data_IF_725042884576
#
_entry.id   IF_725042884576
#
_cell.length_a   1.000
_cell.length_b   1.000
_cell.length_c   1.000
_cell.angle_alpha   90.00
_cell.angle_beta   90.00
_cell.angle_gamma   90.00
#
_symmetry.space_group_name_H-M   'P 1'
#
loop_
_entity.id
_entity.type
_entity.pdbx_description
1 polymer ?
#
# COMPACT_ATOMS: atom_id res chain seq x y z
N UNK A 1 -23.80 9.75 9.56
CA UNK A 1 -23.20 10.87 8.46
C UNK A 1 -22.25 10.62 7.48
N UNK A 2 -22.31 10.13 6.55
CA UNK A 2 -21.34 10.25 5.19
C UNK A 2 -20.41 11.33 5.42
N UNK A 3 -19.02 11.05 5.61
CA UNK A 3 -18.08 12.30 5.70
C UNK A 3 -18.40 13.33 4.63
N UNK A 4 -18.02 12.96 3.13
CA UNK A 4 -18.95 13.49 1.72
C UNK A 4 -19.69 14.01 2.26
N UNK A 5 -21.13 14.12 2.86
CA UNK A 5 -22.35 14.95 3.27
C UNK A 5 -22.68 15.54 4.39
N UNK A 6 -21.33 15.20 5.13
CA UNK A 6 -21.62 15.91 6.69
C UNK A 6 -20.56 17.42 6.43
N UNK A 7 -22.00 18.50 6.96
CA UNK A 7 -21.22 19.57 6.80
C UNK A 7 -20.72 20.24 7.97
N UNK A 8 -20.87 19.43 9.46
CA UNK A 8 -19.95 20.04 10.54
C UNK A 8 -18.74 19.20 10.62
N UNK A 9 -18.44 18.60 9.98
CA UNK A 9 -16.98 18.09 9.84
C UNK A 9 -16.30 19.08 8.43
N UNK A 10 -17.09 18.99 7.54
CA UNK A 10 -16.35 20.47 6.04
C UNK A 10 -16.95 21.55 6.13
N UNK A 11 -17.37 22.04 6.93
CA UNK A 11 -17.98 23.26 7.15
C UNK A 11 -17.36 23.97 8.21
N UNK A 12 -17.97 23.25 9.41
CA UNK A 12 -17.75 24.23 10.76
C UNK A 12 -16.43 23.81 11.17
N UNK A 13 -15.94 22.65 11.16
CA UNK A 13 -14.39 22.57 11.55
C UNK A 13 -13.63 22.61 10.32
N UNK A 14 -13.40 22.21 9.29
CA UNK A 14 -12.14 22.14 8.92
C UNK A 14 -12.43 23.63 7.66
N UNK A 15 -13.51 24.17 7.48
CA UNK A 15 -13.90 25.44 6.12
C UNK A 15 -13.50 26.86 7.17
N UNK A 16 -14.45 26.58 8.77
CA UNK A 16 -14.27 28.16 9.48
C UNK A 16 -13.62 27.57 10.86
N UNK A 17 -13.38 26.77 11.58
CA UNK A 17 -13.03 26.57 12.70
C UNK A 17 -11.52 26.53 12.46
N UNK A 18 -10.75 25.94 11.54
CA UNK A 18 -9.30 25.46 11.22
C UNK A 18 -9.06 26.51 10.20
N UNK A 19 -10.25 27.59 9.81
CA UNK A 19 -9.91 28.25 8.67
C UNK A 19 -9.11 28.03 7.09
N UNK A 20 -9.68 26.61 6.72
CA UNK A 20 -8.83 25.89 5.98
C UNK A 20 -9.33 26.76 4.34
N UNK A 21 -8.61 26.81 3.46
CA UNK A 21 -8.28 27.86 2.44
C UNK A 21 -8.31 26.99 1.10
N UNK A 22 -7.97 26.32 1.37
CA UNK A 22 -7.73 24.71 0.34
C UNK A 22 -9.39 24.24 -0.06
N UNK A 23 -9.61 23.25 -1.22
CA UNK A 23 -10.88 22.76 -1.53
C UNK A 23 -10.97 21.32 -1.15
N UNK A 24 -11.86 20.56 -0.90
CA UNK A 24 -12.35 19.71 -0.45
C UNK A 24 -12.84 19.02 -1.66
N UNK A 25 -11.88 17.57 -1.93
CA UNK A 25 -12.32 16.42 -3.29
C UNK A 25 -13.41 15.17 -2.34
N UNK A 26 -14.20 14.78 -3.15
CA UNK A 26 -14.87 13.92 -2.64
C UNK A 26 -13.63 12.18 -2.91
N UNK A 27 -13.85 11.48 -1.95
CA UNK A 27 -13.18 9.93 -2.33
C UNK A 27 -14.10 9.29 -3.41
N UNK A 28 -13.49 7.91 -4.34
CA UNK A 28 -13.86 8.06 -5.39
C UNK A 28 -15.25 6.97 -5.80
N UNK A 29 -16.28 8.06 -6.14
CA UNK A 29 -17.76 7.58 -6.07
C UNK A 29 -18.71 7.81 -4.82
N UNK A 30 -17.21 8.61 -3.96
CA UNK A 30 -18.35 8.91 -2.57
C UNK A 30 -19.37 9.05 -2.30
N UNK A 31 -19.58 10.32 -3.41
CA UNK A 31 -21.09 11.33 -3.18
C UNK A 31 -22.20 10.22 -3.69
N UNK A 32 -21.82 9.33 -4.49
CA UNK A 32 -22.89 8.15 -5.11
C UNK A 32 -23.11 6.95 -3.56
N UNK A 33 -21.91 6.72 -3.27
CA UNK A 33 -21.98 5.71 -2.29
C UNK A 33 -23.09 6.23 -1.12
N UNK A 34 -23.06 7.59 -1.09
CA UNK A 34 -24.79 8.27 0.22
C UNK A 34 -25.89 7.69 -0.16
N UNK A 35 -26.03 7.06 -1.52
CA UNK A 35 -27.20 6.19 -1.71
C UNK A 35 -27.61 5.18 -0.78
N UNK A 36 -26.21 4.01 -0.74
CA UNK A 36 -26.27 2.58 -0.19
C UNK A 36 -26.06 2.75 1.07
N UNK A 37 -25.53 3.82 1.71
CA UNK A 37 -25.02 4.01 2.98
C UNK A 37 -26.66 4.75 3.84
N UNK A 38 -27.42 4.98 2.65
CA UNK A 38 -28.89 5.27 3.28
C UNK A 38 -29.28 6.81 3.61
N UNK A 39 -28.34 7.43 3.24
CA UNK A 39 -28.44 8.84 3.35
C UNK A 39 -28.61 9.68 2.63
N UNK A 40 -29.14 9.34 1.55
CA UNK A 40 -29.48 9.98 0.14
C UNK A 40 -30.44 9.66 -0.30
N UNK A 41 -31.54 9.59 -0.92
CA UNK A 41 -32.57 8.75 -1.89
C UNK A 41 -32.27 8.02 -3.17
N UNK A 42 -31.41 9.34 -3.96
CA UNK A 42 -31.13 8.65 -4.95
C UNK A 42 -29.79 10.13 -5.17
N UNK A 43 -28.96 9.99 -6.55
CA UNK A 43 -28.03 10.59 -7.29
C UNK A 43 -28.06 11.90 -6.77
N UNK A 44 -29.20 12.39 -7.16
CA UNK A 44 -29.67 13.77 -7.12
C UNK A 44 -29.94 14.42 -5.79
N UNK A 45 -30.66 13.82 -4.87
CA UNK A 45 -30.23 14.24 -3.47
C UNK A 45 -28.86 14.28 -3.01
N UNK A 46 -27.75 12.66 -3.48
CA UNK A 46 -26.57 12.87 -3.00
C UNK A 46 -25.71 14.17 -3.12
N UNK A 47 -26.16 14.28 -4.48
CA UNK A 47 -25.39 15.99 -5.16
C UNK A 47 -25.44 16.99 -4.08
N UNK A 48 -26.95 17.33 -3.42
CA UNK A 48 -27.56 18.32 -2.96
C UNK A 48 -27.13 18.23 -1.76
N UNK A 49 -26.85 17.42 -0.81
CA UNK A 49 -26.19 16.81 0.19
C UNK A 49 -25.01 17.67 -0.13
N UNK A 50 -23.77 16.91 -0.84
CA UNK A 50 -22.44 17.02 -0.77
C UNK A 50 -22.29 18.08 -0.91
N UNK A 51 -22.48 19.27 -1.88
CA UNK A 51 -22.39 20.49 -2.24
C UNK A 51 -22.70 21.91 -1.14
N UNK A 52 -23.94 21.17 -0.38
CA UNK A 52 -24.31 21.55 1.04
C UNK A 52 -23.52 21.83 2.35
N UNK A 53 -23.05 20.45 2.11
CA UNK A 53 -22.15 19.96 3.54
C UNK A 53 -20.70 20.61 2.73
N UNK A 54 -20.16 20.89 1.92
CA UNK A 54 -18.79 21.93 1.78
C UNK A 54 -18.21 21.00 1.05
N UNK A 55 -18.62 19.84 0.13
CA UNK A 55 -17.60 18.97 -0.93
C UNK A 55 -17.48 19.77 -2.39
N UNK A 56 -16.10 20.32 -2.75
CA UNK A 56 -16.54 21.39 -3.23
C UNK A 56 -16.08 20.17 -4.69
N UNK A 57 -15.10 19.25 -4.84
CA UNK A 57 -15.05 18.31 -5.92
C UNK A 57 -15.79 17.04 -5.81
N UNK A 58 -16.47 16.72 -7.43
CA UNK A 58 -17.05 15.44 -7.61
C UNK A 58 -15.52 14.31 -7.94
N UNK A 59 -15.38 13.52 -7.31
CA UNK A 59 -14.77 12.53 -7.74
C UNK A 59 -15.50 11.12 -8.19
N UNK A 60 -15.16 11.08 -9.82
CA UNK A 60 -16.11 9.76 -10.12
C UNK A 60 -17.73 9.30 -9.95
N UNK A 61 -18.47 9.87 -9.20
CA UNK A 61 -19.77 10.09 -8.82
C UNK A 61 -20.64 10.55 -10.20
N UNK A 62 -20.19 11.73 -10.95
CA UNK A 62 -20.40 12.26 -12.15
C UNK A 62 -22.15 12.82 -11.37
N UNK A 63 -22.30 13.07 -10.64
CA UNK A 63 -23.48 13.46 -9.07
C UNK A 63 -23.59 15.08 -9.76
N UNK A 64 -22.41 15.79 -9.81
CA UNK A 64 -22.71 17.55 -9.79
C UNK A 64 -22.51 17.57 -10.96
N UNK A 65 -22.15 17.35 -11.72
CA UNK A 65 -22.24 17.50 -13.49
C UNK A 65 -23.32 17.19 -13.75
N UNK A 66 -24.07 16.19 -13.39
CA UNK A 66 -25.71 15.59 -13.65
C UNK A 66 -26.71 16.36 -13.20
N UNK A 67 -26.63 17.13 -12.05
CA UNK A 67 -27.76 17.69 -11.19
C UNK A 67 -27.21 18.92 -10.50
N UNK A 68 -26.43 19.13 -10.47
CA UNK A 68 -25.80 20.86 -9.71
C UNK A 68 -27.45 21.72 -10.54
N UNK A 69 -27.33 22.01 -11.74
CA UNK A 69 -27.99 22.93 -12.47
C UNK A 69 -29.73 22.48 -12.27
N UNK A 70 -30.38 21.44 -12.41
CA UNK A 70 -31.23 21.29 -11.86
C UNK A 70 -31.57 21.69 -10.15
N UNK A 71 -30.49 21.34 -9.38
CA UNK A 71 -30.83 21.95 -7.96
C UNK A 71 -30.94 23.18 -7.87
N UNK A 72 -30.05 23.64 -8.54
CA UNK A 72 -29.87 25.54 -8.63
C UNK A 72 -31.59 26.10 -9.29
N UNK A 73 -31.91 25.62 -10.22
CA UNK A 73 -33.28 25.99 -10.76
C UNK A 73 -34.55 25.66 -9.76
N UNK A 74 -34.10 24.66 -8.63
CA UNK A 74 -35.19 24.25 -7.85
C UNK A 74 -35.16 24.84 -6.62
N UNK A 75 -34.47 25.95 -6.41
CA UNK A 75 -33.74 26.60 -4.99
C UNK A 75 -32.95 25.86 -4.30
N UNK A 76 -32.64 24.37 -4.32
CA UNK A 76 -32.33 23.62 -3.60
C UNK A 76 -30.89 23.86 -3.35
N UNK A 77 -30.08 24.36 -4.13
CA UNK A 77 -28.21 24.84 -3.65
C UNK A 77 -28.22 26.38 -3.87
N UNK A 78 -27.64 27.03 -3.32
CA UNK A 78 -27.82 28.23 -3.59
C UNK A 78 -26.34 28.57 -5.04
N UNK A 79 -26.51 29.33 -5.98
CA UNK A 79 -25.38 29.59 -6.70
C UNK A 79 -24.29 30.16 -6.12
N UNK A 80 -24.28 30.86 -5.33
CA UNK A 80 -23.48 31.56 -4.06
C UNK A 80 -22.47 29.99 -3.17
N UNK A 81 -22.98 28.62 -3.18
CA UNK A 81 -22.44 27.89 -2.92
C UNK A 81 -21.44 27.20 -3.98
N UNK A 82 -22.17 27.40 -4.69
CA UNK A 82 -21.39 27.04 -6.10
C UNK A 82 -19.82 27.51 -6.51
N UNK A 83 -20.33 28.95 -6.31
CA UNK A 83 -19.22 29.92 -6.59
C UNK A 83 -17.95 29.97 -5.89
N UNK A 84 -18.49 29.38 -4.50
CA UNK A 84 -17.28 28.95 -3.38
C UNK A 84 -16.44 27.88 -3.93
N UNK A 85 -16.98 26.52 -4.24
CA UNK A 85 -16.81 25.71 -4.44
C UNK A 85 -15.58 25.76 -5.39
N UNK A 86 -16.24 26.62 -6.61
CA UNK A 86 -15.71 27.22 -8.31
C UNK A 86 -14.45 27.44 -7.67
N UNK A 87 -14.17 28.74 -6.71
CA UNK A 87 -13.12 29.81 -6.24
C UNK A 87 -12.17 29.12 -5.82
N UNK A 88 -12.41 27.73 -5.14
CA UNK A 88 -11.17 26.97 -4.44
C UNK A 88 -10.40 26.19 -5.29
N UNK A 89 -11.26 25.91 -6.20
CA UNK A 89 -10.67 24.86 -7.35
C UNK A 89 -10.16 25.94 -8.23
N UNK A 90 -10.09 27.08 -8.53
CA UNK A 90 -9.38 28.06 -9.36
C UNK A 90 -8.38 28.69 -9.11
N UNK A 91 -8.81 29.18 -7.62
CA UNK A 91 -7.90 29.38 -6.78
C UNK A 91 -6.03 28.31 -6.84
N UNK A 92 -6.73 27.41 -6.53
CA UNK A 92 -5.54 26.02 -6.48
C UNK A 92 -5.29 26.08 -7.74
N UNK A 93 -5.59 26.03 -9.24
CA UNK A 93 -5.09 26.46 -10.52
C UNK A 93 -4.47 27.66 -10.87
N UNK A 94 -4.66 28.35 -10.27
CA UNK A 94 -3.86 29.69 -10.47
C UNK A 94 -2.56 29.46 -9.29
N UNK A 95 -2.27 28.98 -7.73
CA UNK A 95 -1.43 28.77 -7.64
C UNK A 95 -0.29 27.48 -7.82
N UNK A 96 -0.79 26.91 -8.80
CA UNK A 96 -0.54 25.80 -9.78
C UNK A 96 0.14 26.38 -10.63
N UNK A 97 0.14 27.92 -11.40
CA UNK A 97 0.28 28.77 -12.25
C UNK A 97 -0.31 27.56 -13.84
N UNK A 98 -1.09 27.06 -13.35
CA UNK A 98 -2.03 26.39 -14.90
C UNK A 98 -2.55 27.22 -15.64
N UNK A 99 -2.88 28.90 -15.61
CA UNK A 99 -3.38 29.57 -16.54
C UNK A 99 -2.22 29.99 -17.03
N UNK A 100 -0.77 30.24 -16.59
CA UNK A 100 0.23 30.98 -17.00
C UNK A 100 0.46 30.03 -18.03
N UNK A 101 0.51 28.49 -17.79
CA UNK A 101 1.07 27.38 -18.26
C UNK A 101 0.34 26.07 -18.50
N UNK A 102 -0.93 26.17 -18.80
CA UNK A 102 -1.80 24.57 -18.66
C UNK A 102 -0.31 23.01 -18.81
N UNK A 103 0.41 22.95 -19.12
CA UNK A 103 1.29 22.17 -19.66
C UNK A 103 2.66 22.41 -18.95
N UNK A 104 2.47 23.01 -18.06
CA UNK A 104 3.75 23.30 -17.06
C UNK A 104 4.72 22.15 -16.81
N UNK A 105 3.55 20.83 -16.23
CA UNK A 105 3.86 19.64 -16.13
C UNK A 105 4.41 18.76 -16.80
N UNK A 106 3.58 19.18 -17.96
CA UNK A 106 3.99 18.02 -18.89
C UNK A 106 5.28 18.13 -19.90
N UNK A 107 5.98 17.10 -19.25
CA UNK A 107 7.26 16.95 -20.08
C UNK A 107 7.63 15.69 -20.52
N UNK A 108 8.15 15.23 -21.66
CA UNK A 108 8.47 13.77 -21.94
C UNK A 108 9.79 13.89 -21.48
N UNK A 109 10.73 14.40 -22.18
CA UNK A 109 11.94 14.71 -21.66
C UNK A 109 12.69 14.21 -20.49
N UNK A 110 11.78 15.10 -19.19
CA UNK A 110 11.98 15.17 -17.26
C UNK A 110 11.05 14.13 -17.50
N UNK A 111 10.63 13.23 -17.46
CA UNK A 111 10.04 12.12 -17.39
C UNK A 111 11.08 10.40 -17.80
N UNK A 112 11.18 10.74 -18.98
CA UNK A 112 12.48 10.15 -19.43
C UNK A 112 13.65 10.03 -18.82
N UNK A 113 14.17 11.12 -18.03
CA UNK A 113 15.16 11.39 -17.40
C UNK A 113 15.26 11.43 -15.71
N UNK A 114 14.03 11.74 -15.41
CA UNK A 114 14.06 11.79 -13.54
C UNK A 114 12.84 10.70 -13.15
N UNK A 115 12.38 9.74 -13.91
CA UNK A 115 11.67 8.50 -13.41
C UNK A 115 12.61 7.33 -13.08
N UNK A 116 12.47 6.77 -12.17
CA UNK A 116 14.37 5.98 -11.54
C UNK A 116 15.32 6.51 -11.25
N UNK A 117 15.64 8.11 -11.31
CA UNK A 117 17.06 9.10 -11.14
C UNK A 117 17.50 7.84 -10.30
N UNK A 118 18.82 8.04 -10.40
CA UNK A 118 19.82 7.21 -9.31
C UNK A 118 19.93 7.22 -7.89
N UNK A 119 19.84 8.76 -7.69
CA UNK A 119 19.31 9.87 -6.66
C UNK A 119 18.06 9.50 -5.52
N UNK A 120 17.28 9.19 -6.93
CA UNK A 120 16.01 8.93 -6.23
C UNK A 120 16.01 7.02 -5.23
N UNK A 121 16.94 6.46 -6.45
CA UNK A 121 17.20 5.61 -6.14
C UNK A 121 17.53 5.11 -4.21
N UNK A 122 18.78 6.08 -4.42
CA UNK A 122 19.92 6.29 -3.29
C UNK A 122 18.94 6.94 -1.98
N UNK A 123 18.12 7.71 -2.22
CA UNK A 123 16.89 8.50 -1.42
C UNK A 123 16.43 7.09 -1.21
N UNK A 124 15.26 6.64 -1.65
CA UNK A 124 14.38 5.42 -1.63
C UNK A 124 15.68 4.33 -0.55
N UNK A 125 16.52 3.84 -0.75
CA UNK A 125 17.35 2.89 0.16
C UNK A 125 17.80 3.64 1.47
N UNK A 126 17.93 4.62 1.59
CA UNK A 126 18.20 5.72 2.88
C UNK A 126 17.41 5.58 4.07
N UNK A 127 16.06 6.06 2.76
CA UNK A 127 14.68 5.95 4.12
C UNK A 127 14.12 4.54 3.71
N UNK A 128 14.24 3.37 3.01
CA UNK A 128 13.84 1.90 3.61
C UNK A 128 14.46 1.45 4.47
N UNK A 129 16.12 1.73 4.70
CA UNK A 129 17.19 1.04 5.92
C UNK A 129 16.92 1.98 6.88
N UNK A 130 16.45 3.30 7.28
CA UNK A 130 15.41 3.64 8.67
C UNK A 130 14.15 3.64 9.10
N UNK A 131 13.48 2.81 8.11
CA UNK A 131 12.11 2.21 8.57
C UNK A 131 12.20 0.93 8.90
N UNK A 132 13.44 -0.21 8.99
CA UNK A 132 13.66 -1.52 9.29
C UNK A 132 13.30 -1.38 10.72
N UNK A 133 12.52 -2.57 11.42
CA UNK A 133 12.60 -2.63 12.98
C UNK A 133 13.31 -3.62 13.52
N UNK A 134 13.94 -3.76 13.93
CA UNK A 134 14.70 -4.83 14.70
C UNK A 134 13.93 -5.46 15.60
N UNK A 135 13.05 -6.50 15.96
CA UNK A 135 12.15 -6.55 16.92
C UNK A 135 12.49 -7.49 17.82
N UNK A 136 13.98 -8.30 17.59
CA UNK A 136 14.29 -9.53 18.65
C UNK A 136 15.77 -9.79 18.15
N UNK A 137 16.64 -9.74 18.67
CA UNK A 137 17.89 -10.52 18.56
C UNK A 137 18.86 -11.23 19.39
N UNK A 138 18.26 -12.34 19.74
CA UNK A 138 18.77 -13.62 20.63
C UNK A 138 19.99 -13.74 20.49
N UNK A 139 21.12 -14.25 21.71
CA UNK A 139 22.51 -14.62 21.36
C UNK A 139 23.18 -13.88 20.57
N UNK A 140 23.06 -12.35 19.95
CA UNK A 140 23.73 -11.74 18.89
C UNK A 140 24.40 -12.22 17.85
N UNK A 141 23.26 -12.87 17.04
CA UNK A 141 22.78 -13.54 15.88
C UNK A 141 23.43 -12.79 14.79
N UNK A 142 22.71 -11.24 15.09
CA UNK A 142 22.89 -10.19 14.19
C UNK A 142 23.51 -9.09 14.97
N UNK A 143 24.28 -8.50 13.76
CA UNK A 143 24.89 -8.70 12.49
C UNK A 143 25.47 -9.75 12.22
N UNK A 144 25.06 -10.43 10.75
CA UNK A 144 25.77 -11.35 10.43
C UNK A 144 27.26 -11.22 9.93
N UNK A 145 27.96 -11.74 10.23
CA UNK A 145 29.38 -11.95 10.13
C UNK A 145 29.96 -12.37 8.80
N UNK A 146 30.14 -11.31 7.56
CA UNK A 146 31.23 -12.07 6.51
C UNK A 146 31.89 -13.00 6.62
N UNK A 147 31.93 -13.82 7.72
CA UNK A 147 32.64 -15.05 7.49
C UNK A 147 32.19 -16.31 7.41
N UNK A 148 30.65 -16.02 7.62
CA UNK A 148 29.55 -17.03 7.40
C UNK A 148 30.02 -17.94 5.93
N UNK A 149 29.80 -18.65 6.16
CA UNK A 149 30.05 -19.91 4.93
C UNK A 149 28.53 -20.53 4.50
N UNK A 150 27.76 -20.47 5.15
CA UNK A 150 26.93 -21.64 4.60
C UNK A 150 25.62 -20.82 5.36
N UNK A 151 25.15 -19.91 4.76
CA UNK A 151 23.86 -19.00 4.80
C UNK A 151 22.53 -19.53 3.84
N UNK A 152 21.89 -20.07 4.21
CA UNK A 152 20.74 -21.00 3.94
C UNK A 152 19.09 -19.59 4.04
N UNK A 153 18.70 -19.48 2.64
CA UNK A 153 17.78 -18.51 2.13
C UNK A 153 16.43 -19.36 1.84
N UNK A 154 15.35 -19.02 3.01
CA UNK A 154 13.99 -19.87 3.01
C UNK A 154 13.13 -18.60 2.80
N UNK A 155 12.10 -19.08 1.89
CA UNK A 155 10.89 -18.20 1.70
C UNK A 155 10.83 -17.49 0.27
N UNK A 156 8.97 -17.86 -0.38
CA UNK A 156 9.15 -17.22 -1.53
C UNK A 156 9.23 -15.61 -1.70
N UNK A 157 8.83 -14.16 -0.81
CA UNK A 157 9.06 -13.58 -0.56
C UNK A 157 10.78 -12.95 -0.91
N UNK A 158 11.89 -14.07 -0.53
CA UNK A 158 13.08 -13.76 -0.50
C UNK A 158 13.81 -13.73 -1.88
N UNK A 159 13.25 -13.98 -2.80
CA UNK A 159 13.36 -13.41 -4.42
C UNK A 159 12.33 -12.73 -4.80
N UNK A 160 10.90 -12.02 -4.08
CA UNK A 160 10.05 -11.53 -4.92
C UNK A 160 10.67 -9.33 -5.05
N UNK A 161 10.16 -9.07 -6.00
CA UNK A 161 10.46 -8.28 -6.60
C UNK A 161 9.48 -7.25 -6.83
N UNK A 162 8.13 -7.70 -6.38
CA UNK A 162 6.81 -6.89 -6.52
C UNK A 162 6.21 -6.69 -5.01
N UNK A 163 6.35 -7.31 -3.84
CA UNK A 163 5.84 -7.47 -2.98
C UNK A 163 6.52 -6.06 -2.15
N UNK A 164 7.89 -6.10 -2.35
CA UNK A 164 8.41 -4.97 -1.53
C UNK A 164 7.83 -3.21 -2.30
N UNK A 165 7.15 -3.59 -3.60
CA UNK A 165 6.79 -2.15 -3.75
C UNK A 165 5.11 -1.57 -3.01
N UNK A 166 4.44 -2.64 -2.47
CA UNK A 166 3.34 -2.24 -1.64
C UNK A 166 2.41 -2.42 -2.31
N UNK A 167 1.55 -2.20 -1.96
CA UNK A 167 0.16 -1.94 -2.13
C UNK A 167 -0.38 -0.01 -2.74
N UNK A 168 -1.01 0.50 -3.50
CA UNK A 168 -0.68 1.71 -3.54
C UNK A 168 0.33 2.14 -4.46
N UNK A 169 1.26 1.54 -5.48
CA UNK A 169 2.02 1.62 -6.18
C UNK A 169 1.87 2.34 -7.76
N UNK A 170 0.53 1.92 -7.85
CA UNK A 170 -0.07 2.36 -9.32
C UNK A 170 0.85 2.66 -10.47
N UNK A 171 1.81 3.81 -10.74
CA UNK A 171 2.70 4.49 -11.75
C UNK A 171 3.95 3.36 -11.42
N UNK A 172 4.21 2.46 -10.62
CA UNK A 172 5.60 1.87 -10.62
C UNK A 172 5.47 0.86 -11.51
N UNK A 173 6.40 0.25 -12.15
CA UNK A 173 6.76 -0.82 -12.98
C UNK A 173 6.94 -2.33 -11.99
N UNK A 174 6.62 -3.06 -12.19
CA UNK A 174 6.41 -4.46 -11.79
C UNK A 174 7.93 -5.30 -11.61
N UNK A 175 7.98 -5.58 -10.79
CA UNK A 175 9.55 -6.32 -10.66
C UNK A 175 10.91 -5.51 -10.21
N UNK A 176 10.72 -4.39 -10.22
CA UNK A 176 11.51 -3.19 -10.29
C UNK A 176 12.49 -3.13 -9.05
N UNK A 177 11.46 -3.60 -7.80
CA UNK A 177 12.35 -3.76 -6.23
C UNK A 177 13.31 -4.41 -6.44
N UNK A 178 14.51 -4.02 -5.43
CA UNK A 178 15.68 -5.24 -5.18
C UNK A 178 15.38 -6.29 -4.37
N UNK A 179 15.18 -7.13 -4.48
CA UNK A 179 14.43 -8.22 -3.60
C UNK A 179 15.66 -8.54 -2.46
N UNK A 180 15.41 -9.52 -1.44
CA UNK A 180 16.04 -9.75 -0.78
C UNK A 180 17.18 -10.76 -0.92
N UNK A 181 17.18 -11.38 -2.16
CA UNK A 181 18.19 -12.14 -2.56
C UNK A 181 19.13 -11.58 -3.47
N UNK A 182 19.29 -10.29 -3.74
CA UNK A 182 19.36 -9.23 -5.15
C UNK A 182 20.51 -8.12 -3.92
N UNK A 183 19.80 -8.33 -2.84
CA UNK A 183 20.08 -7.53 -1.33
C UNK A 183 21.35 -7.86 -1.19
N UNK A 184 21.34 -9.61 -0.57
CA UNK A 184 22.40 -9.87 0.10
C UNK A 184 23.66 -10.52 -0.81
N UNK A 185 23.29 -10.53 -2.11
CA UNK A 185 24.11 -10.76 -3.49
C UNK A 185 25.27 -9.95 -2.93
N UNK A 186 24.92 -8.40 -3.21
CA UNK A 186 25.96 -7.68 -2.76
C UNK A 186 27.10 -7.35 -1.84
N UNK A 187 26.75 -8.33 -1.09
CA UNK A 187 27.54 -8.35 0.24
C UNK A 187 27.74 -9.96 0.46
N UNK A 188 27.35 -11.29 -0.45
CA UNK A 188 28.38 -12.54 -0.29
C UNK A 188 26.83 -13.07 -1.24
N UNK A 189 28.11 -14.60 -1.93
CA UNK A 189 27.35 -15.35 -2.98
C UNK A 189 27.60 -16.86 -2.00
N UNK A 190 27.95 -16.90 -0.79
CA UNK A 190 27.70 -18.08 -0.33
C UNK A 190 26.72 -18.53 0.16
N UNK A 191 25.52 -18.07 -0.26
CA UNK A 191 24.21 -18.54 0.37
C UNK A 191 23.70 -19.47 -0.90
N UNK A 192 22.83 -20.38 -0.51
CA UNK A 192 21.87 -21.11 -0.64
C UNK A 192 20.37 -20.56 -0.94
N UNK A 193 19.34 -20.78 -1.86
CA UNK A 193 18.23 -20.28 -1.90
C UNK A 193 17.37 -21.88 -2.31
N UNK A 194 15.90 -21.33 -0.66
CA UNK A 194 14.91 -22.38 -1.30
C UNK A 194 13.64 -21.92 -0.89
N UNK A 195 12.84 -21.67 -1.89
CA UNK A 195 11.31 -21.33 -1.77
C UNK A 195 10.81 -21.76 -0.40
N UNK A 196 10.68 -22.87 -0.38
CA UNK A 196 10.13 -23.60 0.63
C UNK A 196 8.23 -23.63 0.65
N UNK A 197 7.82 -22.32 0.44
CA UNK A 197 6.31 -22.78 -0.02
C UNK A 197 6.05 -21.15 -0.76
N UNK A 198 5.12 -21.29 -1.88
CA UNK A 198 4.59 -19.95 -1.82
C UNK A 198 3.51 -19.42 -0.83
N UNK A 199 3.36 -17.93 -1.43
CA UNK A 199 2.47 -17.34 -0.26
C UNK A 199 1.42 -17.07 -0.73
N UNK A 200 1.23 -16.78 -2.05
CA UNK A 200 -0.19 -16.90 -2.98
C UNK A 200 0.10 -17.99 -4.15
N UNK A 201 -1.39 -17.89 -4.48
CA UNK A 201 -1.24 -18.80 -5.81
C UNK A 201 -2.34 -17.83 -7.03
N UNK A 202 -1.11 -18.33 -8.16
CA UNK A 202 -1.63 -17.54 -9.08
C UNK A 202 -1.60 -15.98 -8.89
N UNK A 203 -2.63 -15.27 -10.07
CA UNK A 203 -2.28 -13.77 -10.69
C UNK A 203 -3.21 -12.77 -8.98
N UNK A 204 -1.81 -11.89 -8.67
CA UNK A 204 -2.12 -11.04 -7.07
C UNK A 204 -1.83 -9.66 -8.05
N UNK A 205 -3.14 -8.93 -8.01
CA UNK A 205 -3.27 -7.30 -8.63
C UNK A 205 -4.33 -7.02 -8.01
N UNK A 206 -4.56 -5.74 -8.20
CA UNK A 206 -5.61 -4.55 -7.02
C UNK A 206 -7.11 -4.81 -8.00
N UNK A 207 -7.25 -5.83 -8.32
CA UNK A 207 -8.61 -5.91 -9.22
C UNK A 207 -9.03 -7.65 -8.93
N UNK A 208 -8.31 -8.01 -8.30
CA UNK A 208 -8.36 -9.59 -8.28
C UNK A 208 -8.10 -10.44 -6.56
N UNK A 209 -8.63 -11.05 -6.07
CA UNK A 209 -8.22 -11.55 -4.87
C UNK A 209 -7.06 -12.29 -4.81
N UNK A 210 -6.08 -11.58 -3.75
CA UNK A 210 -5.08 -12.67 -3.45
C UNK A 210 -5.63 -13.79 -2.61
N UNK A 211 -5.21 -15.11 -3.41
CA UNK A 211 -5.45 -16.59 -2.91
C UNK A 211 -3.73 -16.95 -2.27
N UNK A 212 -4.35 -17.31 -1.16
CA UNK A 212 -3.51 -17.40 0.01
C UNK A 212 -3.22 -18.98 -0.44
N UNK A 213 -1.51 -19.50 -0.05
CA UNK A 213 -1.55 -20.78 -0.34
C UNK A 213 -1.64 -21.67 0.88
N UNK A 214 -2.72 -22.30 1.62
CA UNK A 214 -3.20 -22.78 2.53
C UNK A 214 -2.99 -24.31 2.85
N UNK A 215 -2.76 -24.97 1.91
CA UNK A 215 -2.23 -26.46 2.23
C UNK A 215 -1.04 -27.26 1.34
N UNK A 216 -0.41 -26.01 -0.04
CA UNK A 216 0.86 -26.62 -0.94
C UNK A 216 1.98 -26.58 0.19
N UNK A 217 2.52 -27.89 0.91
CA UNK A 217 4.00 -27.84 1.67
C UNK A 217 4.49 -29.05 0.90
N UNK A 218 4.79 -28.57 -0.64
CA UNK A 218 5.67 -30.30 -1.55
C UNK A 218 6.99 -29.52 -1.22
N UNK A 219 7.36 -28.01 -1.02
CA UNK A 219 8.55 -27.92 -1.25
C UNK A 219 9.31 -27.69 0.52
N UNK A 220 9.01 -28.60 1.25
CA UNK A 220 8.94 -28.48 2.84
C UNK A 220 9.91 -29.09 3.01
N UNK A 221 9.70 -30.73 2.84
CA UNK A 221 11.21 -31.36 2.68
C UNK A 221 12.88 -31.23 2.11
N UNK A 222 12.65 -30.36 0.87
CA UNK A 222 13.65 -29.22 0.66
C UNK A 222 14.26 -28.44 1.89
N UNK A 223 13.26 -27.86 2.29
CA UNK A 223 13.65 -26.93 3.12
C UNK A 223 14.22 -27.14 4.30
N UNK A 224 13.61 -28.45 4.62
CA UNK A 224 14.39 -28.74 5.63
C UNK A 224 15.17 -29.16 5.89
N UNK A 225 16.11 -30.46 4.76
CA UNK A 225 16.91 -30.97 4.31
C UNK A 225 17.70 -29.48 4.69
N UNK A 226 18.05 -29.11 3.66
CA UNK A 226 18.99 -27.74 3.31
C UNK A 226 19.23 -27.25 4.55
N UNK A 227 18.13 -26.89 5.56
CA UNK A 227 18.61 -26.06 6.97
C UNK A 227 19.34 -26.98 7.82
N UNK A 228 19.22 -28.21 7.77
CA UNK A 228 20.16 -29.14 8.89
C UNK A 228 21.73 -28.73 8.55
N UNK A 229 22.51 -28.15 7.31
CA UNK A 229 23.59 -28.11 7.35
C UNK A 229 24.21 -26.79 7.74
N UNK A 230 23.32 -25.95 7.30
CA UNK A 230 23.47 -24.15 7.46
C UNK A 230 23.85 -23.45 8.77
N UNK A 231 24.46 -22.81 8.22
CA UNK A 231 24.94 -22.22 9.73
C UNK A 231 24.28 -21.06 10.43
N UNK A 232 23.38 -20.50 9.32
CA UNK A 232 22.20 -19.63 9.68
C UNK A 232 21.50 -19.81 8.49
N UNK A 233 20.23 -19.33 8.43
CA UNK A 233 19.27 -19.63 7.77
C UNK A 233 18.27 -18.32 8.37
N UNK A 234 18.31 -17.86 6.82
CA UNK A 234 17.37 -16.33 6.55
C UNK A 234 16.02 -16.95 6.49
N UNK A 235 15.10 -16.66 6.83
CA UNK A 235 13.42 -17.18 6.67
C UNK A 235 12.97 -15.59 6.23
N UNK A 236 12.35 -15.33 5.05
CA UNK A 236 11.84 -13.97 4.45
C UNK A 236 10.48 -14.36 4.29
N UNK A 237 9.60 -14.28 5.52
CA UNK A 237 8.44 -14.43 5.77
C UNK A 237 7.53 -13.40 5.46
N UNK A 238 5.94 -13.45 5.32
CA UNK A 238 4.67 -12.87 5.63
C UNK A 238 3.85 -12.54 4.49
N UNK A 239 3.42 -11.28 4.21
CA UNK A 239 2.06 -11.04 3.15
C UNK A 239 3.15 -10.59 1.71
N UNK A 240 2.31 -11.48 0.97
CA UNK A 240 2.36 -10.85 -0.42
C UNK A 240 1.87 -9.54 -0.58
N UNK A 241 2.73 -8.28 -1.58
CA UNK A 241 2.20 -7.09 -1.48
C UNK A 241 0.28 -6.67 -1.37
N UNK A 242 -0.08 -7.12 -2.23
CA UNK A 242 -1.46 -7.25 -2.46
C UNK A 242 -2.47 -8.07 -1.55
N UNK A 243 -2.16 -8.55 -0.26
CA UNK A 243 -2.94 -8.51 0.71
C UNK A 243 -2.88 -7.44 1.99
N UNK A 244 -2.65 -6.45 1.76
CA UNK A 244 -2.63 -5.37 2.26
C UNK A 244 -3.14 -4.28 1.29
N UNK A 245 -3.67 -3.11 1.91
CA UNK A 245 -4.60 -2.15 0.98
C UNK A 245 -5.87 -1.67 1.17
N UNK A 246 -6.30 -1.48 0.07
CA UNK A 246 -8.24 -0.95 -0.30
C UNK A 246 -8.96 -2.41 -0.49
N UNK A 247 -9.83 -2.79 0.48
CA UNK A 247 -10.78 -3.57 0.16
C UNK A 247 -9.85 -5.00 0.81
N UNK A 248 -8.73 -5.26 1.27
CA UNK A 248 -8.05 -6.34 1.88
C UNK A 248 -7.96 -6.57 2.67
N UNK A 249 -8.88 -6.67 4.05
CA UNK A 249 -9.36 -6.60 4.96
C UNK A 249 -9.23 -7.92 5.44
N UNK A 250 -8.72 -8.66 6.51
CA UNK A 250 -8.00 -10.03 6.57
C UNK A 250 -9.10 -10.34 8.26
N UNK A 251 -9.33 -11.31 9.07
CA UNK A 251 -9.83 -11.89 9.98
C UNK A 251 -8.87 -12.40 10.84
N UNK A 252 -7.81 -12.92 10.49
CA UNK A 252 -6.43 -13.14 11.06
C UNK A 252 -4.92 -12.45 10.75
N UNK A 253 -4.11 -12.01 11.72
CA UNK A 253 -3.40 -11.83 11.83
C UNK A 253 -1.65 -12.32 11.75
N UNK A 254 -2.34 -13.73 12.25
CA UNK A 254 -1.04 -14.55 11.79
C UNK A 254 -0.16 -14.76 10.82
N UNK A 255 0.67 -15.48 10.58
CA UNK A 255 1.95 -15.72 8.63
C UNK A 255 0.55 -16.22 8.23
N UNK A 256 0.51 -15.41 6.87
CA UNK A 256 -0.41 -16.10 5.67
C UNK A 256 0.26 -17.50 5.48
N UNK A 257 -1.12 -18.54 5.31
CA UNK A 257 -1.12 -19.86 4.52
C UNK A 257 -0.12 -21.10 5.54
N UNK A 258 0.89 -21.54 4.98
CA UNK A 258 1.36 -22.39 5.17
C UNK A 258 2.99 -21.74 6.03
N UNK A 259 3.00 -20.89 5.62
CA UNK A 259 4.83 -19.77 6.18
C UNK A 259 4.72 -20.23 7.61
N UNK A 260 3.69 -20.28 9.02
CA UNK A 260 3.95 -20.81 10.19
C UNK A 260 4.57 -22.10 10.45
N UNK A 261 3.74 -23.13 9.52
CA UNK A 261 4.42 -24.31 9.40
C UNK A 261 5.12 -24.98 9.35
N UNK A 262 6.11 -24.06 7.86
CA UNK A 262 7.40 -24.08 7.34
C UNK A 262 8.44 -23.52 8.51
N UNK A 263 8.07 -22.68 8.92
CA UNK A 263 8.42 -21.74 9.97
C UNK A 263 9.19 -23.03 11.48
N UNK A 264 7.78 -23.75 11.89
CA UNK A 264 7.86 -24.72 12.82
C UNK A 264 8.87 -26.21 12.51
N UNK A 265 8.97 -25.86 10.69
CA UNK A 265 9.45 -27.23 9.83
C UNK A 265 11.26 -27.30 10.84
N UNK A 266 11.37 -26.57 10.11
CA UNK A 266 12.87 -25.41 9.65
C UNK A 266 14.11 -25.22 11.02
N UNK A 267 12.84 -24.81 12.04
CA UNK A 267 13.05 -24.68 13.71
C UNK A 267 13.43 -25.87 13.96
N UNK A 268 12.86 -27.01 13.84
CA UNK A 268 13.19 -27.96 14.93
C UNK A 268 14.65 -28.99 14.44
N UNK A 269 15.25 -28.39 12.96
CA UNK A 269 16.23 -28.94 12.57
C UNK A 269 17.86 -27.61 12.71
N UNK A 270 17.24 -26.83 12.44
CA UNK A 270 17.98 -25.25 12.76
C UNK A 270 17.20 -24.18 13.88
N UNK A 271 18.58 -24.34 14.74
CA UNK A 271 17.99 -23.02 16.20
C UNK A 271 18.93 -21.52 15.25
N UNK A 272 19.60 -21.42 14.68
CA UNK A 272 20.26 -19.83 14.12
C UNK A 272 19.16 -19.35 13.05
N UNK A 273 18.06 -18.97 12.94
CA UNK A 273 17.17 -18.27 12.63
C UNK A 273 16.96 -17.14 12.57
N UNK A 274 16.99 -16.33 11.54
CA UNK A 274 17.19 -14.69 11.17
C UNK A 274 15.37 -14.71 10.50
N UNK A 275 14.51 -13.99 11.11
CA UNK A 275 13.21 -13.86 10.44
C UNK A 275 13.23 -12.42 9.94
N UNK A 276 13.07 -12.44 8.87
CA UNK A 276 12.58 -10.90 8.22
C UNK A 276 11.41 -11.28 7.39
N UNK A 277 10.54 -9.97 8.01
CA UNK A 277 9.05 -10.23 7.75
C UNK A 277 8.86 -8.74 6.55
N UNK A 278 7.97 -9.38 5.80
CA UNK A 278 7.60 -8.75 4.92
C UNK A 278 5.92 -8.20 4.73
N UNK A 279 5.33 -7.34 5.52
CA UNK A 279 4.04 -7.20 5.63
C UNK A 279 3.27 -5.52 5.65
N UNK A 280 2.32 -5.83 5.25
CA UNK A 280 1.56 -4.21 5.30
C UNK A 280 0.83 -3.77 6.13
N UNK A 281 0.69 -4.60 7.68
CA UNK A 281 -0.19 -4.31 8.94
C UNK A 281 1.01 -5.20 10.35
N UNK A 282 0.74 -4.59 11.26
CA UNK A 282 1.08 -5.65 12.32
C UNK A 282 0.54 -7.02 11.80
N UNK A 283 1.43 -8.23 12.45
CA UNK A 283 1.75 -9.24 12.83
C UNK A 283 1.47 -9.88 13.48
N UNK A 284 0.55 -11.53 13.94
CA UNK A 284 0.67 -11.81 15.19
C UNK A 284 1.87 -12.66 15.11
N UNK A 285 2.99 -12.52 15.45
CA UNK A 285 4.48 -13.60 15.84
C UNK A 285 4.62 -14.33 16.79
N UNK A 286 3.69 -14.37 17.93
CA UNK A 286 3.93 -14.62 18.93
C UNK A 286 4.57 -16.32 19.29
N UNK A 287 4.96 -16.73 18.20
CA UNK A 287 5.28 -18.06 18.18
C UNK A 287 6.68 -18.02 18.15
N UNK A 288 7.05 -17.23 17.00
CA UNK A 288 8.19 -16.78 16.61
C UNK A 288 9.06 -15.74 17.75
N UNK A 289 8.86 -15.19 18.48
CA UNK A 289 9.68 -14.01 19.32
C UNK A 289 9.99 -14.70 20.47
#
# INVERSE_FOLDING_TARGET
>A
VPATGNAYLQRDILKQKWNYKGMVVSDWGSIGEMVPHGFAADLKEAAHLAVNAGSDMDMEAAAYVMYLEALVKEGKVKEATINDAVRRILRLKFRLGLFDDPYRYCNEQREKTLIYHPDHIAAALDVATKSMVLLKNENQLLPLSPSQKNILVIGALAADKSSPLGSWRIGSDDDIAVSVLEGLSKHTNNYTYVKGADVALGKSDFLHEVKINTADTSEFATAVEAAKTAEVVIMVLGEQGFQSGEARSTSSLQLPGVQQKLLEAVRRVNKNIVLVLMNGRPLAITWAQ
#
